data_IF_543865633075
#
_entry.id   IF_543865633075
#
_cell.length_a   1.000
_cell.length_b   1.000
_cell.length_c   1.000
_cell.angle_alpha   90.00
_cell.angle_beta   90.00
_cell.angle_gamma   90.00
#
_symmetry.space_group_name_H-M   'P 1'
#
loop_
_entity.id
_entity.type
_entity.pdbx_description
1 polymer ?
#
# COMPACT_ATOMS: atom_id res chain seq x y z
N UNK A 1 -41.77 26.39 -9.03
CA UNK A 1 -42.14 25.25 -8.21
C UNK A 1 -41.08 23.82 -8.84
N UNK A 2 -41.41 23.71 -10.02
CA UNK A 2 -40.73 22.63 -10.66
C UNK A 2 -39.23 22.66 -10.90
N UNK A 3 -39.13 23.81 -11.35
CA UNK A 3 -37.01 24.15 -11.13
C UNK A 3 -36.67 23.44 -10.02
N UNK A 4 -37.45 23.99 -8.34
CA UNK A 4 -36.54 22.96 -7.73
C UNK A 4 -36.65 21.75 -7.28
N UNK A 5 -37.63 20.84 -7.74
CA UNK A 5 -38.05 19.55 -7.60
C UNK A 5 -36.77 18.85 -8.69
N UNK A 6 -36.75 19.26 -9.81
CA UNK A 6 -36.22 19.45 -10.92
C UNK A 6 -34.72 18.98 -10.16
N UNK A 7 -34.03 19.87 -9.31
CA UNK A 7 -32.61 20.17 -8.65
C UNK A 7 -32.47 19.35 -7.70
N UNK A 8 -33.98 19.17 -6.82
CA UNK A 8 -34.11 18.35 -6.33
C UNK A 8 -33.61 16.43 -6.22
N UNK A 9 -34.47 16.05 -7.38
CA UNK A 9 -34.40 15.13 -7.70
C UNK A 9 -32.87 14.49 -8.67
N UNK A 10 -32.28 15.42 -9.37
CA UNK A 10 -31.14 15.84 -10.00
C UNK A 10 -29.82 15.42 -8.87
N UNK A 11 -29.91 16.16 -7.42
CA UNK A 11 -29.56 15.86 -6.45
C UNK A 11 -29.24 14.67 -5.44
N UNK A 12 -30.59 13.79 -5.47
CA UNK A 12 -31.23 12.91 -4.83
C UNK A 12 -30.20 11.62 -5.81
N UNK A 13 -30.29 11.82 -7.14
CA UNK A 13 -29.67 10.71 -8.38
C UNK A 13 -28.35 10.67 -7.80
N UNK A 14 -27.98 11.72 -8.40
CA UNK A 14 -26.52 12.10 -8.05
C UNK A 14 -25.77 11.43 -6.77
N UNK A 15 -26.11 11.58 -5.40
CA UNK A 15 -26.33 11.05 -4.18
C UNK A 15 -26.38 9.63 -4.04
N UNK A 16 -27.37 9.07 -4.65
CA UNK A 16 -27.41 7.97 -4.76
C UNK A 16 -26.25 6.97 -5.55
N UNK A 17 -25.97 7.31 -6.79
CA UNK A 17 -24.89 7.40 -7.73
C UNK A 17 -23.84 6.98 -6.69
N UNK A 18 -23.14 7.64 -6.18
CA UNK A 18 -21.99 8.19 -4.98
C UNK A 18 -21.86 6.91 -4.41
N UNK A 19 -23.08 6.78 -3.69
CA UNK A 19 -22.96 5.80 -2.67
C UNK A 19 -23.31 4.22 -2.55
N UNK A 20 -23.65 3.80 -4.05
CA UNK A 20 -24.01 2.77 -5.15
C UNK A 20 -22.25 2.90 -5.29
N UNK A 21 -21.51 3.68 -5.61
CA UNK A 21 -20.21 3.33 -5.82
C UNK A 21 -19.58 2.22 -4.48
N UNK A 22 -18.58 1.17 -5.15
CA UNK A 22 -17.72 0.77 -3.28
C UNK A 22 -16.94 1.56 -3.04
N UNK A 23 -17.26 2.39 -1.60
CA UNK A 23 -16.15 2.83 -0.79
C UNK A 23 -15.02 2.71 -1.37
N UNK A 24 -14.31 3.49 -1.87
CA UNK A 24 -12.61 2.69 -2.21
C UNK A 24 -11.98 1.99 -1.43
N UNK A 25 -12.19 2.17 -0.09
CA UNK A 25 -11.79 1.79 1.08
C UNK A 25 -12.75 0.48 1.79
N UNK A 26 -13.62 0.41 1.64
CA UNK A 26 -14.48 -0.46 2.42
C UNK A 26 -14.98 -1.70 2.34
N UNK A 27 -14.95 -2.30 1.14
CA UNK A 27 -14.58 -3.73 1.08
C UNK A 27 -13.77 -4.65 2.64
N UNK A 28 -14.55 -5.76 2.94
CA UNK A 28 -14.28 -6.26 4.17
C UNK A 28 -13.06 -7.37 3.50
N UNK A 29 -12.48 -7.90 5.16
CA UNK A 29 -10.94 -8.51 4.96
C UNK A 29 -11.14 -8.89 2.81
N UNK A 30 -9.84 -8.47 2.43
CA UNK A 30 -9.44 -8.96 1.28
C UNK A 30 -9.18 -10.12 1.30
N UNK A 31 -9.95 -10.70 0.33
CA UNK A 31 -9.93 -12.55 -0.31
C UNK A 31 -8.50 -11.88 -0.65
N UNK A 32 -7.72 -13.45 -0.43
CA UNK A 32 -5.95 -13.10 -1.07
C UNK A 32 -6.24 -12.94 -3.15
N UNK A 33 -5.25 -12.15 -3.74
CA UNK A 33 -5.52 -11.85 -4.73
C UNK A 33 -5.22 -12.77 -5.78
N UNK A 34 -5.50 -13.50 -6.76
CA UNK A 34 -5.44 -14.46 -7.63
C UNK A 34 -4.22 -14.09 -8.64
N UNK A 35 -3.19 -14.89 -8.58
CA UNK A 35 -2.51 -14.21 -9.62
C UNK A 35 -2.43 -14.55 -10.92
N UNK A 36 -2.40 -13.66 -12.32
CA UNK A 36 -3.45 -13.23 -13.46
C UNK A 36 -2.80 -14.50 -14.13
N UNK A 37 -1.73 -15.10 -13.87
CA UNK A 37 -0.97 -16.02 -14.84
C UNK A 37 0.38 -14.61 -15.72
N UNK A 38 1.84 -15.67 -16.04
CA UNK A 38 2.60 -15.17 -16.83
C UNK A 38 2.17 -14.17 -18.21
N UNK A 39 1.22 -14.73 -18.79
CA UNK A 39 0.76 -14.40 -20.28
C UNK A 39 -0.34 -13.03 -19.91
N UNK A 40 -0.65 -12.24 -18.84
CA UNK A 40 -1.33 -11.21 -17.91
C UNK A 40 -1.24 -10.06 -19.32
N UNK A 41 -2.17 -9.36 -19.21
CA UNK A 41 -1.83 -8.13 -19.77
C UNK A 41 -1.27 -6.93 -18.54
N UNK A 42 -0.31 -5.79 -19.38
CA UNK A 42 0.34 -5.17 -18.13
C UNK A 42 -0.84 -4.42 -17.23
N UNK A 43 -2.03 -4.41 -17.99
CA UNK A 43 -3.33 -3.46 -16.70
C UNK A 43 -3.77 -4.43 -16.03
N UNK A 44 -3.89 -5.85 -16.06
CA UNK A 44 -4.34 -6.64 -15.43
C UNK A 44 -2.91 -7.06 -14.11
N UNK A 45 -1.74 -7.57 -14.17
CA UNK A 45 -0.52 -7.41 -13.38
C UNK A 45 -0.53 -5.69 -12.87
N UNK A 46 -0.71 -4.83 -12.82
CA UNK A 46 -1.17 -3.85 -12.77
C UNK A 46 -2.21 -4.03 -11.63
N UNK A 47 -3.35 -4.30 -11.65
CA UNK A 47 -4.24 -4.25 -10.96
C UNK A 47 -4.32 -5.37 -9.79
N UNK A 48 -3.47 -6.72 -10.19
CA UNK A 48 -3.11 -7.26 -9.21
C UNK A 48 -1.96 -6.84 -8.62
N UNK A 49 -1.25 -6.57 -8.62
CA UNK A 49 -0.16 -5.41 -8.09
C UNK A 49 -1.25 -4.21 -6.77
N UNK A 50 -2.09 -3.63 -7.27
CA UNK A 50 -2.17 -2.42 -6.43
C UNK A 50 -3.60 -3.69 -5.30
N UNK A 51 -3.86 -4.93 -5.40
CA UNK A 51 -4.34 -5.79 -4.77
C UNK A 51 -4.05 -6.41 -3.68
N UNK A 52 -2.73 -6.52 -4.29
CA UNK A 52 -1.90 -7.51 -3.42
C UNK A 52 -1.10 -6.27 -2.22
N UNK A 53 -0.77 -4.85 -3.13
CA UNK A 53 -0.11 -4.31 -1.87
C UNK A 53 -1.65 -3.88 -1.12
N UNK A 54 -2.80 -3.62 -1.54
CA UNK A 54 -3.84 -3.73 -0.19
C UNK A 54 -4.25 -4.12 0.63
N UNK A 55 -3.79 -6.00 0.31
CA UNK A 55 -3.88 -7.19 0.92
C UNK A 55 -3.15 -6.84 1.87
N UNK A 56 -1.28 -6.86 1.32
CA UNK A 56 -0.50 -7.19 2.12
C UNK A 56 -0.48 -5.65 3.51
N UNK A 57 -1.24 -4.71 2.92
CA UNK A 57 -0.97 -3.67 3.96
C UNK A 57 -2.12 -3.77 4.94
N UNK A 58 -3.82 -4.45 4.84
CA UNK A 58 -4.68 -4.49 5.76
C UNK A 58 -4.08 -5.68 6.46
N UNK A 59 -3.82 -7.15 6.51
CA UNK A 59 -2.62 -7.87 7.22
C UNK A 59 -1.91 -6.84 8.15
N UNK A 60 -1.12 -6.48 7.59
CA UNK A 60 0.07 -5.81 8.15
C UNK A 60 0.11 -4.50 9.39
N UNK A 61 -0.50 -4.20 8.67
CA UNK A 61 -0.94 -2.63 9.66
C UNK A 61 -0.96 -2.34 10.91
N UNK A 62 -0.03 -1.86 11.44
CA UNK A 62 0.19 -1.89 12.97
C UNK A 62 -1.14 -1.64 13.89
N UNK A 63 -1.46 -2.54 14.45
CA UNK A 63 -2.85 -2.32 15.23
C UNK A 63 -2.48 -1.45 15.90
N UNK A 64 -1.77 -1.18 17.00
CA UNK A 64 -0.85 -0.32 17.97
C UNK A 64 0.16 0.18 17.38
N UNK A 65 0.23 1.70 17.05
CA UNK A 65 1.06 2.46 16.67
C UNK A 65 2.36 2.39 17.39
N UNK A 66 3.55 2.08 16.86
CA UNK A 66 5.31 2.59 16.87
C UNK A 66 5.43 2.15 18.21
N UNK A 67 5.93 0.73 18.07
CA UNK A 67 7.20 0.18 19.19
C UNK A 67 8.36 0.69 18.54
N UNK A 68 8.41 2.07 18.59
CA UNK A 68 10.34 2.30 18.82
C UNK A 68 11.12 2.33 17.68
N UNK A 69 10.74 3.35 16.73
CA UNK A 69 11.95 3.11 15.36
C UNK A 69 13.28 2.94 16.04
N UNK A 70 13.59 2.58 17.05
CA UNK A 70 15.04 2.99 17.72
C UNK A 70 15.62 1.07 17.23
N UNK A 71 14.73 0.18 17.78
CA UNK A 71 15.23 -1.33 17.66
C UNK A 71 15.59 -1.81 16.05
N UNK A 72 14.92 -1.24 14.95
CA UNK A 72 15.35 -1.68 13.91
C UNK A 72 16.71 -1.24 12.84
N UNK A 73 16.48 -0.05 13.53
CA UNK A 73 18.03 0.43 12.74
C UNK A 73 19.40 0.12 13.64
N UNK A 74 19.03 -0.68 14.39
CA UNK A 74 20.16 -1.48 14.64
C UNK A 74 20.34 -2.44 14.14
N UNK A 75 19.31 -3.13 13.62
CA UNK A 75 19.46 -4.77 12.91
C UNK A 75 20.07 -4.36 11.76
N UNK A 76 20.00 -3.20 10.77
CA UNK A 76 19.71 -2.76 9.10
C UNK A 76 20.95 -1.71 9.34
N UNK A 77 22.00 -1.36 10.31
CA UNK A 77 23.28 -0.80 9.79
C UNK A 77 24.18 -1.34 10.44
N UNK A 78 24.05 -2.54 10.82
CA UNK A 78 25.20 -3.63 10.70
C UNK A 78 26.46 -4.07 9.87
N UNK A 79 25.19 -4.20 8.36
CA UNK A 79 25.58 -4.97 7.51
C UNK A 79 26.14 -3.38 6.40
N UNK A 80 26.36 -2.71 6.31
CA UNK A 80 26.74 -1.35 5.03
C UNK A 80 28.10 -0.66 5.28
N UNK A 81 28.34 -1.32 6.63
CA UNK A 81 30.49 -0.59 6.72
C UNK A 81 31.63 -1.53 6.02
N UNK A 82 30.76 -3.32 5.53
CA UNK A 82 32.03 -3.26 4.91
C UNK A 82 32.55 -3.20 3.73
N UNK A 83 32.53 -2.03 3.38
CA UNK A 83 32.95 -1.07 2.44
C UNK A 83 34.60 0.23 2.74
N UNK A 84 35.37 -0.68 2.49
CA UNK A 84 36.66 0.44 2.23
C UNK A 84 37.17 0.66 3.84
N UNK A 85 38.60 0.85 3.08
CA UNK A 85 39.81 0.48 2.15
C UNK A 85 41.00 -0.26 3.14
N UNK A 86 41.60 -0.90 2.25
CA UNK A 86 42.99 -1.51 2.50
C UNK A 86 43.99 -0.51 2.40
N UNK A 87 44.50 0.39 2.92
CA UNK A 87 45.84 1.25 3.17
C UNK A 87 47.16 0.54 4.36
N UNK A 88 48.26 0.95 3.91
CA UNK A 88 49.42 -0.06 3.99
C UNK A 88 49.73 0.39 5.46
N UNK A 89 50.64 -0.34 6.41
CA UNK A 89 52.07 0.19 6.47
C UNK A 89 52.37 1.05 8.10
N UNK A 90 54.02 0.79 8.63
CA UNK A 90 54.58 -0.24 8.80
C UNK A 90 55.50 0.09 10.49
N UNK A 91 55.73 -1.27 10.91
CA UNK A 91 57.06 -1.82 11.52
C UNK A 91 56.58 -2.47 13.65
N UNK A 92 57.37 -3.03 13.42
CA UNK A 92 58.01 -2.92 14.58
C UNK A 92 57.81 -4.37 16.00
N UNK A 93 58.65 -5.60 16.04
CA UNK A 93 59.42 -6.29 16.82
C UNK A 93 59.92 -7.73 16.02
#
# INVERSE_FOLDING_TARGET
>A
MAARRCLFLLLLSTCVALLLQPPLGARGAPLEPVYPGDDATPEQMAQYAAELRRYINMLTRPRYGKRDEEDLLDLKCGSLHAAAPRELSPVGA
#
